data_IF_171594717957
#
_entry.id   IF_171594717957
#
_cell.length_a   1.000
_cell.length_b   1.000
_cell.length_c   1.000
_cell.angle_alpha   90.00
_cell.angle_beta   90.00
_cell.angle_gamma   90.00
#
_symmetry.space_group_name_H-M   'P 1'
#
loop_
_entity.id
_entity.type
_entity.pdbx_description
1 polymer ?
#
# COMPACT_ATOMS: atom_id res chain seq x y z
N UNK A 1 5.32 9.68 -30.90
CA UNK A 1 4.34 10.09 -28.83
C UNK A 1 5.96 9.97 -27.73
N UNK A 2 5.94 11.03 -27.22
CA UNK A 2 6.66 11.13 -25.86
C UNK A 2 6.38 10.81 -24.49
N UNK A 3 6.54 9.80 -24.13
CA UNK A 3 6.01 9.58 -22.83
C UNK A 3 6.87 9.79 -21.55
N UNK A 4 5.84 10.06 -20.18
CA UNK A 4 6.62 10.70 -19.09
C UNK A 4 6.06 9.61 -18.09
N UNK A 5 6.92 9.11 -17.73
CA UNK A 5 6.72 7.67 -16.74
C UNK A 5 6.59 8.32 -15.41
N UNK A 6 7.52 9.29 -15.20
CA UNK A 6 7.20 10.10 -13.84
C UNK A 6 5.85 10.47 -13.32
N UNK A 7 5.13 11.49 -14.63
CA UNK A 7 4.11 11.20 -14.19
C UNK A 7 2.93 10.64 -13.73
N UNK A 8 3.33 9.20 -14.04
CA UNK A 8 2.42 7.91 -13.57
C UNK A 8 2.93 7.89 -12.76
N UNK A 9 3.87 7.53 -12.26
CA UNK A 9 4.57 7.42 -10.87
C UNK A 9 4.29 8.32 -10.14
N UNK A 10 4.13 9.85 -10.15
CA UNK A 10 3.78 10.43 -9.66
C UNK A 10 2.18 10.18 -8.97
N UNK A 11 1.67 9.96 -9.72
CA UNK A 11 -0.41 9.69 -9.70
C UNK A 11 -0.14 8.39 -8.35
N UNK A 12 0.33 7.85 -8.58
CA UNK A 12 0.77 6.74 -7.58
C UNK A 12 1.16 7.18 -6.30
N UNK A 13 2.45 7.68 -6.20
CA UNK A 13 3.21 8.30 -5.41
C UNK A 13 1.88 9.10 -4.34
N UNK A 14 1.27 9.74 -4.86
CA UNK A 14 0.59 11.23 -4.49
C UNK A 14 -0.63 10.19 -3.60
N UNK A 15 -0.95 9.34 -3.82
CA UNK A 15 -2.10 8.13 -3.22
C UNK A 15 -1.18 7.68 -1.73
N UNK A 16 -0.15 7.21 -2.27
CA UNK A 16 0.45 6.63 -1.42
C UNK A 16 0.77 7.88 -0.25
N UNK A 17 1.52 8.84 -0.60
CA UNK A 17 1.83 9.65 0.39
C UNK A 17 -0.07 10.76 1.14
N UNK A 18 -0.71 10.69 0.13
CA UNK A 18 -1.66 11.04 1.02
C UNK A 18 -2.07 9.95 2.14
N UNK A 19 -2.44 8.84 1.95
CA UNK A 19 -2.57 7.53 2.90
C UNK A 19 -1.50 7.66 4.24
N UNK A 20 -0.21 8.00 3.72
CA UNK A 20 0.43 8.37 4.88
C UNK A 20 0.17 8.85 6.20
N UNK A 21 0.29 10.34 5.39
CA UNK A 21 -0.11 11.83 6.03
C UNK A 21 -1.63 11.48 6.90
N UNK A 22 -3.33 10.94 6.12
CA UNK A 22 -3.78 10.91 6.68
C UNK A 22 -3.75 9.51 7.81
N UNK A 23 -3.05 8.37 7.87
CA UNK A 23 -2.83 7.99 8.81
C UNK A 23 -2.24 8.71 9.99
N UNK A 24 -0.52 9.40 9.68
CA UNK A 24 0.03 10.18 10.75
C UNK A 24 -1.30 10.55 11.36
N UNK A 25 -2.23 12.15 10.62
CA UNK A 25 -3.17 12.86 11.68
C UNK A 25 -3.78 11.78 12.17
N UNK A 26 -4.64 10.82 11.82
CA UNK A 26 -5.48 10.39 12.74
C UNK A 26 -5.06 9.68 13.67
N UNK A 27 -4.03 8.55 13.21
CA UNK A 27 -3.10 7.98 14.86
C UNK A 27 -2.68 9.15 15.48
N UNK A 28 -2.24 10.38 15.49
CA UNK A 28 -2.14 10.89 16.11
C UNK A 28 -2.76 11.78 17.01
N UNK A 29 -3.96 12.28 16.43
CA UNK A 29 -5.25 12.40 16.75
C UNK A 29 -5.44 11.83 17.94
N UNK A 30 -6.22 10.46 17.72
CA UNK A 30 -6.25 9.01 18.54
C UNK A 30 -5.68 8.80 19.68
N UNK A 31 -4.09 9.28 19.51
CA UNK A 31 -3.00 9.25 20.67
C UNK A 31 -3.20 10.45 21.72
N UNK A 32 -3.74 11.62 21.19
CA UNK A 32 -4.10 12.85 22.18
C UNK A 32 -4.76 13.38 23.30
N UNK A 33 -4.75 12.68 24.29
CA UNK A 33 -5.69 12.75 25.48
C UNK A 33 -6.54 14.17 25.72
N UNK A 34 -5.89 15.20 25.13
CA UNK A 34 -6.52 16.42 25.14
C UNK A 34 -8.16 16.48 23.68
N UNK A 35 -8.00 15.37 23.12
CA UNK A 35 -9.06 15.39 21.66
C UNK A 35 -10.25 14.46 22.76
N UNK A 36 -10.92 15.11 23.23
CA UNK A 36 -12.21 14.07 23.99
C UNK A 36 -13.75 14.66 23.70
N UNK A 37 -13.61 16.18 23.17
CA UNK A 37 -14.99 16.46 22.42
C UNK A 37 -14.97 16.45 20.79
N UNK A 38 -16.13 15.16 20.62
CA UNK A 38 -16.00 14.54 19.23
C UNK A 38 -17.98 15.20 18.59
N UNK A 39 -18.25 16.25 19.72
CA UNK A 39 -19.71 17.07 18.62
C UNK A 39 -19.35 17.97 17.69
N UNK A 40 -20.12 17.65 16.66
CA UNK A 40 -19.94 18.64 15.79
C UNK A 40 -20.80 19.52 15.76
N UNK A 41 -21.03 20.15 17.44
CA UNK A 41 -21.73 21.53 17.26
C UNK A 41 -21.09 22.81 16.72
N UNK A 42 -20.05 23.00 16.49
CA UNK A 42 -19.69 24.23 15.95
C UNK A 42 -19.73 23.99 14.56
N UNK A 43 -20.78 23.22 14.14
CA UNK A 43 -20.42 23.22 12.61
C UNK A 43 -22.08 22.80 12.31
N UNK A 44 -23.17 21.79 13.39
CA UNK A 44 -24.00 21.56 12.77
C UNK A 44 -24.67 21.57 14.15
N UNK A 45 -26.60 21.83 14.29
CA UNK A 45 -26.95 21.92 15.54
C UNK A 45 -27.25 20.36 16.07
N UNK A 46 -26.99 19.24 15.09
CA UNK A 46 -27.42 18.13 15.62
C UNK A 46 -26.09 17.39 16.56
N UNK A 47 -26.92 17.23 17.65
CA UNK A 47 -25.73 16.41 18.70
C UNK A 47 -26.39 14.80 18.58
N UNK A 48 -25.51 14.19 18.28
CA UNK A 48 -25.50 12.71 18.05
C UNK A 48 -24.77 11.97 19.42
N UNK A 49 -23.69 12.30 20.14
CA UNK A 49 -23.35 12.28 21.69
C UNK A 49 -23.97 12.76 23.07
N UNK A 50 -23.68 12.19 23.90
CA UNK A 50 -23.88 12.60 25.20
C UNK A 50 -22.99 13.56 25.72
N UNK A 51 -23.00 14.72 26.38
CA UNK A 51 -21.97 15.85 26.71
C UNK A 51 -21.59 14.67 28.26
N UNK A 52 -20.25 15.22 27.91
CA UNK A 52 -19.73 14.69 29.45
C UNK A 52 -19.38 13.09 29.28
N UNK A 53 -18.94 12.88 28.13
CA UNK A 53 -18.66 10.70 28.13
C UNK A 53 -17.36 10.84 28.86
N UNK A 54 -17.63 9.68 29.63
CA UNK A 54 -16.85 9.10 30.63
C UNK A 54 -15.45 8.49 30.02
N UNK A 55 -14.51 8.31 30.46
CA UNK A 55 -12.61 8.20 30.17
C UNK A 55 -12.98 6.76 29.13
N UNK A 56 -13.95 5.71 29.88
CA UNK A 56 -13.44 4.48 29.02
C UNK A 56 -14.43 4.59 27.70
N UNK A 57 -15.51 5.17 27.42
CA UNK A 57 -15.77 5.72 26.42
C UNK A 57 -15.19 6.67 25.72
N UNK A 58 -14.82 7.37 25.93
CA UNK A 58 -13.55 8.31 24.91
C UNK A 58 -12.46 7.36 24.38
N UNK A 59 -11.91 6.48 25.45
CA UNK A 59 -10.83 5.37 24.80
C UNK A 59 -10.95 4.68 23.76
N UNK A 60 -12.08 4.20 24.34
CA UNK A 60 -12.97 3.01 23.17
C UNK A 60 -13.38 3.73 21.88
N UNK A 61 -13.65 4.75 21.15
CA UNK A 61 -13.61 5.63 20.04
C UNK A 61 -12.68 5.80 19.73
N UNK A 62 -11.56 6.60 20.73
CA UNK A 62 -9.68 6.55 20.30
C UNK A 62 -9.22 5.15 19.75
N UNK A 63 -9.59 4.28 20.34
CA UNK A 63 -9.24 3.21 19.54
C UNK A 63 -9.73 2.61 18.25
N UNK A 64 -11.05 2.75 18.32
CA UNK A 64 -11.98 2.27 17.17
C UNK A 64 -11.75 3.17 15.85
N UNK A 65 -11.38 4.19 16.29
CA UNK A 65 -10.93 5.56 15.41
C UNK A 65 -9.65 5.13 14.54
N UNK A 66 -8.16 5.02 15.48
CA UNK A 66 -7.33 4.69 15.37
C UNK A 66 -7.18 3.18 14.02
N UNK A 67 -8.36 2.39 14.45
CA UNK A 67 -8.11 1.34 13.78
C UNK A 67 -8.83 1.49 12.30
N UNK A 68 -9.94 2.52 12.40
CA UNK A 68 -10.47 2.69 11.44
C UNK A 68 -9.85 3.43 10.32
N UNK A 69 -8.92 4.46 10.82
CA UNK A 69 -8.26 5.13 10.19
C UNK A 69 -7.09 4.74 9.55
N UNK A 70 -6.06 3.62 10.43
CA UNK A 70 -5.71 2.76 9.74
C UNK A 70 -6.12 1.68 8.47
N UNK A 71 -6.72 1.28 8.75
CA UNK A 71 -8.01 0.26 7.61
C UNK A 71 -8.23 1.07 6.25
N UNK A 72 -8.47 2.31 6.62
CA UNK A 72 -8.70 3.52 5.69
C UNK A 72 -7.60 3.51 4.63
N UNK A 73 -6.57 4.15 5.30
CA UNK A 73 -5.61 4.33 4.69
C UNK A 73 -4.76 2.69 3.46
N UNK A 74 -4.89 2.10 4.41
CA UNK A 74 -4.83 0.32 3.29
C UNK A 74 -5.66 0.26 2.32
N UNK A 75 -7.00 0.75 2.37
CA UNK A 75 -7.35 0.73 1.02
C UNK A 75 -7.11 1.62 0.30
N UNK A 76 -6.70 3.17 0.82
CA UNK A 76 -6.87 3.96 -0.21
C UNK A 76 -5.22 4.14 -1.07
N UNK A 77 -4.41 3.28 0.16
CA UNK A 77 -3.17 2.95 -0.77
C UNK A 77 -2.84 1.86 -1.94
N UNK A 78 -4.02 0.90 -1.81
CA UNK A 78 -4.30 -0.06 -2.90
C UNK A 78 -4.84 0.73 -3.99
N UNK A 79 -6.02 1.31 -3.86
CA UNK A 79 -6.92 2.32 -4.82
C UNK A 79 -6.00 2.93 -5.43
N UNK A 80 -4.63 3.79 -5.03
CA UNK A 80 -3.86 4.78 -5.67
C UNK A 80 -2.97 3.75 -6.66
N UNK A 81 -2.65 2.43 -5.96
CA UNK A 81 -1.83 1.30 -6.97
C UNK A 81 -2.91 1.26 -8.14
N UNK A 82 -3.83 1.05 -7.87
CA UNK A 82 -4.87 0.47 -9.23
C UNK A 82 -4.95 1.71 -10.02
N UNK A 83 -4.98 3.07 -10.11
CA UNK A 83 -5.11 4.07 -10.71
C UNK A 83 -3.54 3.97 -11.61
N UNK A 84 -2.75 3.44 -11.23
CA UNK A 84 -0.99 4.07 -11.51
C UNK A 84 -1.17 2.99 -12.41
N UNK A 85 -1.60 1.45 -12.16
CA UNK A 85 -1.64 0.26 -12.85
C UNK A 85 -2.79 0.61 -14.19
N UNK A 86 -3.38 0.85 -13.94
CA UNK A 86 -4.24 1.60 -15.35
C UNK A 86 -4.00 2.70 -16.26
N UNK A 87 -3.18 3.76 -15.55
CA UNK A 87 -2.27 4.68 -16.38
C UNK A 87 -1.30 4.17 -16.85
N UNK A 88 -0.82 3.51 -16.76
CA UNK A 88 0.86 2.51 -17.04
C UNK A 88 0.01 1.65 -18.26
N UNK A 89 -0.74 0.98 -18.48
CA UNK A 89 -1.95 0.25 -19.02
C UNK A 89 -1.76 0.86 -20.41
N UNK A 90 -2.57 2.47 -20.33
CA UNK A 90 -2.58 3.11 -21.31
C UNK A 90 -1.53 3.52 -22.09
N UNK A 91 -0.25 3.77 -21.69
CA UNK A 91 0.56 4.36 -21.95
C UNK A 91 1.44 3.13 -22.83
N UNK A 92 1.59 1.82 -22.07
CA UNK A 92 2.09 0.32 -22.45
C UNK A 92 1.34 0.16 -24.31
N UNK A 93 0.16 0.31 -24.16
CA UNK A 93 -0.75 -0.24 -25.02
C UNK A 93 -1.13 0.45 -26.36
N UNK A 94 -0.77 1.75 -26.26
CA UNK A 94 -0.54 2.79 -27.42
C UNK A 94 1.32 2.43 -27.77
N UNK A 95 2.05 1.96 -27.22
CA UNK A 95 3.71 1.69 -27.33
C UNK A 95 3.24 0.48 -28.29
N UNK A 96 3.15 -0.73 -27.67
CA UNK A 96 2.98 -1.90 -28.37
C UNK A 96 2.36 -1.97 -29.79
N UNK A 97 1.52 -1.05 -29.75
CA UNK A 97 0.57 -1.06 -31.08
C UNK A 97 1.02 0.04 -32.41
N UNK A 98 2.24 -0.17 -33.40
CA UNK A 98 2.36 1.10 -34.15
C UNK A 98 1.16 1.78 -34.63
N UNK A 99 0.09 1.79 -33.42
CA UNK A 99 -1.54 2.16 -34.03
C UNK A 99 -2.23 1.50 -35.08
N UNK A 100 -3.04 0.38 -34.32
CA UNK A 100 -4.64 0.14 -35.02
C UNK A 100 -5.04 1.63 -34.59
N UNK A 101 -6.38 1.55 -35.16
CA UNK A 101 -7.32 2.51 -35.19
C UNK A 101 -7.60 2.97 -33.50
N UNK A 102 -7.70 3.83 -33.19
CA UNK A 102 -8.04 4.81 -32.05
C UNK A 102 -9.21 4.01 -31.19
N UNK A 103 -9.98 3.31 -32.38
CA UNK A 103 -11.33 2.33 -31.41
C UNK A 103 -11.06 1.20 -30.84
N UNK A 104 -9.49 0.58 -31.15
CA UNK A 104 -9.21 -0.95 -30.94
C UNK A 104 -8.30 -0.47 -29.44
N UNK A 105 -7.88 0.66 -29.40
CA UNK A 105 -6.87 0.94 -28.24
C UNK A 105 -8.02 1.29 -27.08
N UNK A 106 -9.11 1.94 -27.49
CA UNK A 106 -10.43 2.63 -26.25
C UNK A 106 -11.03 1.10 -25.78
N UNK A 107 -11.51 0.24 -26.67
CA UNK A 107 -11.73 -1.04 -26.38
C UNK A 107 -10.85 -1.97 -25.63
N UNK A 108 -9.61 -2.02 -25.76
CA UNK A 108 -8.73 -2.69 -25.31
C UNK A 108 -8.39 -2.09 -23.76
N UNK A 109 -8.61 -0.77 -23.41
CA UNK A 109 -8.67 -0.04 -22.07
C UNK A 109 -9.68 -0.11 -21.61
N UNK A 110 -11.02 -0.18 -21.92
CA UNK A 110 -12.38 -0.71 -21.00
C UNK A 110 -11.94 -1.74 -20.97
N UNK A 111 -11.78 -3.15 -21.62
CA UNK A 111 -11.35 -4.51 -21.08
C UNK A 111 -10.75 -4.19 -19.39
N UNK A 112 -9.80 -3.97 -19.93
CA UNK A 112 -8.72 -4.01 -19.06
C UNK A 112 -9.16 -3.10 -17.97
N UNK A 113 -9.61 -2.37 -17.38
CA UNK A 113 -9.64 -1.63 -16.16
C UNK A 113 -10.99 -2.63 -15.66
N UNK A 114 -11.78 -2.96 -16.52
CA UNK A 114 -12.67 -4.30 -16.30
C UNK A 114 -12.37 -5.21 -15.08
N UNK A 115 -10.63 -5.78 -15.70
CA UNK A 115 -10.31 -7.07 -15.10
C UNK A 115 -10.26 -6.77 -13.42
N UNK A 116 -10.05 -8.26 -12.82
CA UNK A 116 -10.03 -8.29 -11.25
C UNK A 116 -8.49 -7.54 -10.90
N UNK A 117 -8.60 -7.09 -10.53
CA UNK A 117 -7.18 -6.69 -10.03
C UNK A 117 -5.63 -8.21 -10.02
N UNK A 118 -5.66 -8.93 -9.65
CA UNK A 118 -4.68 -9.84 -9.75
C UNK A 118 -4.74 -10.27 -11.32
N UNK A 119 -5.39 -10.07 -12.36
CA UNK A 119 -5.87 -10.55 -13.72
C UNK A 119 -5.08 -9.53 -14.06
N UNK A 120 -5.02 -8.06 -13.95
CA UNK A 120 -4.50 -6.69 -14.54
C UNK A 120 -2.55 -6.91 -14.30
N UNK A 121 -2.44 -7.46 -13.52
CA UNK A 121 -0.75 -7.78 -13.01
C UNK A 121 -0.36 -8.80 -14.32
N UNK A 122 -1.31 -9.75 -14.18
CA UNK A 122 -0.91 -11.18 -15.01
C UNK A 122 -1.35 -10.61 -16.71
N UNK A 123 -2.19 -9.54 -16.70
CA UNK A 123 -2.46 -9.14 -17.72
C UNK A 123 -1.00 -7.79 -18.66
N UNK A 124 -0.65 -7.71 -17.41
CA UNK A 124 0.65 -6.74 -17.94
C UNK A 124 1.85 -7.79 -18.10
N UNK A 125 1.95 -8.77 -17.34
CA UNK A 125 3.14 -10.04 -17.80
C UNK A 125 3.09 -10.36 -19.15
N UNK A 126 1.87 -11.04 -19.02
CA UNK A 126 1.76 -11.87 -20.91
C UNK A 126 1.88 -10.52 -22.03
N UNK A 127 1.41 -9.02 -21.63
CA UNK A 127 1.26 -8.50 -22.91
C UNK A 127 2.76 -7.28 -23.38
N UNK A 128 3.39 -7.38 -21.87
CA UNK A 128 4.63 -6.39 -22.15
C UNK A 128 5.65 -6.66 -21.55
N UNK A 129 5.55 -7.80 -20.95
CA UNK A 129 6.78 -8.71 -20.07
C UNK A 129 7.23 -7.52 -18.73
N UNK A 130 6.09 -7.08 -18.05
CA UNK A 130 5.90 -5.72 -16.88
C UNK A 130 5.11 -6.65 -16.33
N UNK A 131 5.94 -7.18 -14.62
CA UNK A 131 5.17 -7.64 -13.97
C UNK A 131 5.45 -6.89 -12.45
N UNK A 132 5.01 -6.65 -11.66
CA UNK A 132 5.25 -6.57 -9.91
C UNK A 132 6.55 -7.89 -9.30
N UNK A 133 7.60 -7.50 -8.91
CA UNK A 133 8.33 -8.38 -8.49
C UNK A 133 7.93 -9.23 -7.44
N UNK A 134 7.30 -8.90 -6.34
CA UNK A 134 6.87 -9.73 -5.05
C UNK A 134 4.62 -9.70 -5.52
N UNK A 135 4.64 -10.50 -6.75
CA UNK A 135 2.86 -10.60 -6.80
C UNK A 135 2.25 -11.30 -6.10
N UNK A 136 2.70 -12.30 -5.10
CA UNK A 136 1.90 -12.65 -4.14
C UNK A 136 1.98 -11.85 -3.21
N UNK A 137 2.52 -11.24 -2.62
CA UNK A 137 2.06 -10.08 -1.69
C UNK A 137 0.92 -9.25 -2.21
N UNK A 138 1.07 -9.07 -3.03
CA UNK A 138 0.05 -8.10 -3.94
C UNK A 138 -1.09 -8.90 -3.69
N UNK A 139 -1.32 -10.16 -4.21
CA UNK A 139 -2.46 -10.87 -4.29
C UNK A 139 -2.88 -11.09 -2.77
N UNK A 140 -1.69 -10.75 -1.80
CA UNK A 140 -2.38 -11.40 -0.29
C UNK A 140 -2.61 -9.79 0.24
N UNK A 141 -2.71 -8.55 -0.21
CA UNK A 141 -2.89 -7.38 0.38
C UNK A 141 -4.46 -7.31 -0.77
N UNK A 142 -4.64 -7.53 -1.71
CA UNK A 142 -5.97 -7.56 -2.24
C UNK A 142 -6.89 -8.21 -1.60
N UNK A 143 -6.52 -9.68 -1.04
CA UNK A 143 -7.31 -10.60 -0.33
C UNK A 143 -7.81 -9.45 0.91
N UNK A 144 -6.76 -9.08 1.67
CA UNK A 144 -6.97 -8.62 2.86
C UNK A 144 -7.94 -7.42 2.57
N UNK A 145 -8.04 -6.31 1.83
CA UNK A 145 -8.45 -5.28 1.01
C UNK A 145 -10.42 -6.18 1.11
N UNK A 146 -10.32 -6.95 0.06
CA UNK A 146 -11.54 -7.27 0.31
C UNK A 146 -12.25 -7.71 1.31
N UNK A 147 -11.50 -8.41 2.43
CA UNK A 147 -12.34 -8.67 3.43
C UNK A 147 -12.48 -7.36 4.30
N UNK A 148 -11.32 -6.54 4.13
CA UNK A 148 -11.84 -5.37 4.78
C UNK A 148 -13.20 -4.76 4.48
N UNK A 149 -13.10 -4.44 2.60
CA UNK A 149 -14.13 -3.76 2.79
C UNK A 149 -15.81 -4.89 2.25
N UNK A 150 -15.63 -5.77 2.80
CA UNK A 150 -17.23 -6.45 2.32
C UNK A 150 -17.42 -7.49 3.61
N UNK A 151 -16.54 -7.54 5.00
CA UNK A 151 -16.53 -7.90 6.03
C UNK A 151 -16.96 -7.59 7.17
N UNK A 152 -17.21 -6.45 7.01
CA UNK A 152 -16.44 -5.40 8.46
C UNK A 152 -15.79 -5.75 9.08
N UNK A 153 -14.57 -5.65 8.56
CA UNK A 153 -12.93 -6.42 9.21
C UNK A 153 -12.88 -7.60 9.62
N UNK A 154 -13.78 -8.49 9.61
CA UNK A 154 -13.74 -10.14 10.66
C UNK A 154 -13.57 -10.70 9.14
N UNK A 155 -12.53 -11.68 9.54
CA UNK A 155 -12.19 -12.61 8.26
C UNK A 155 -13.15 -13.94 8.64
N UNK A 156 -13.61 -14.48 7.82
CA UNK A 156 -14.21 -15.77 7.65
C UNK A 156 -13.20 -17.41 6.70
N UNK A 157 -13.54 -18.07 7.01
CA UNK A 157 -13.09 -18.95 5.69
C UNK A 157 -12.87 -19.02 4.46
N UNK A 158 -13.83 -18.06 3.87
CA UNK A 158 -13.93 -17.88 2.23
C UNK A 158 -12.56 -16.78 2.09
N UNK A 159 -12.11 -16.01 3.29
CA UNK A 159 -11.02 -15.21 3.10
C UNK A 159 -9.73 -16.01 3.28
N UNK A 160 -9.48 -17.13 3.23
CA UNK A 160 -7.81 -18.09 3.61
C UNK A 160 -7.71 -18.13 2.23
N UNK A 161 -6.09 -17.58 2.04
CA UNK A 161 -5.17 -17.78 1.06
C UNK A 161 -4.04 -18.32 1.28
N UNK A 162 -3.51 -18.95 2.33
CA UNK A 162 -2.67 -19.90 2.57
C UNK A 162 -3.19 -21.63 1.89
N UNK A 163 -2.00 -22.30 2.64
CA UNK A 163 -1.91 -23.78 1.57
C UNK A 163 -1.67 -24.79 3.19
N UNK A 164 -1.89 -25.41 3.93
CA UNK A 164 -3.58 -25.34 3.97
C UNK A 164 -4.17 -24.13 3.86
N UNK A 165 -5.44 -24.11 3.53
CA UNK A 165 -6.47 -23.38 3.46
C UNK A 165 -6.63 -22.57 5.24
N UNK A 166 -6.06 -22.30 6.05
CA UNK A 166 -6.32 -22.18 7.67
C UNK A 166 -6.28 -20.36 8.20
N UNK A 167 -6.09 -19.73 7.41
CA UNK A 167 -5.92 -18.18 7.88
C UNK A 167 -6.04 -17.58 6.44
N UNK A 168 -6.24 -16.12 6.36
CA UNK A 168 -6.02 -14.55 5.68
C UNK A 168 -4.54 -14.54 6.40
N UNK A 169 -3.59 -14.88 5.17
CA UNK A 169 -2.09 -14.18 5.57
C UNK A 169 -2.33 -12.80 4.79
N UNK A 170 -1.80 -11.96 5.44
CA UNK A 170 -1.22 -10.66 4.82
C UNK A 170 -0.09 -10.91 4.54
N UNK A 171 0.87 -9.91 3.89
CA UNK A 171 2.23 -10.30 2.94
C UNK A 171 2.43 -9.22 2.45
N UNK A 172 3.90 -8.68 3.31
CA UNK A 172 4.66 -7.22 2.24
C UNK A 172 6.31 -7.75 2.54
N UNK A 173 6.68 -6.88 1.60
CA UNK A 173 8.38 -6.48 1.65
C UNK A 173 8.88 -5.46 2.86
N UNK A 174 9.15 -5.70 3.95
CA UNK A 174 9.54 -4.43 4.84
C UNK A 174 11.35 -4.75 4.98
N UNK A 175 11.95 -4.17 5.95
CA UNK A 175 13.12 -3.45 5.76
C UNK A 175 13.19 -3.98 7.66
N UNK A 176 14.41 -4.76 7.34
CA UNK A 176 15.38 -4.14 9.01
C UNK A 176 16.56 -3.01 8.58
N UNK A 177 17.19 -3.29 9.64
CA UNK A 177 18.50 -2.62 9.78
C UNK A 177 19.17 -3.33 10.72
N UNK A 178 20.17 -3.36 10.21
CA UNK A 178 21.19 -4.21 10.73
C UNK A 178 22.89 -3.62 11.18
N UNK A 179 22.90 -3.78 12.41
CA UNK A 179 23.65 -3.73 12.97
C UNK A 179 24.99 -4.77 13.16
N UNK A 180 26.24 -4.54 12.36
CA UNK A 180 27.20 -5.57 12.46
C UNK A 180 28.34 -5.02 13.40
N UNK A 181 28.69 -5.66 14.34
CA UNK A 181 29.99 -5.14 15.12
C UNK A 181 30.85 -5.80 15.27
N UNK A 182 31.75 -5.90 16.35
CA UNK A 182 32.92 -6.78 17.06
C UNK A 182 31.93 -8.33 17.68
N UNK A 183 30.64 -7.84 18.30
CA UNK A 183 30.12 -8.43 18.57
C UNK A 183 28.65 -9.13 18.24
N UNK A 184 29.27 -9.29 16.97
CA UNK A 184 28.42 -9.67 15.55
C UNK A 184 26.91 -9.15 14.90
N UNK A 185 26.20 -10.05 14.03
CA UNK A 185 25.27 -8.98 13.46
C UNK A 185 24.12 -9.03 13.91
N UNK A 186 23.06 -8.04 14.45
CA UNK A 186 21.99 -7.08 15.42
C UNK A 186 21.22 -6.96 14.09
N UNK A 187 20.11 -7.38 14.20
CA UNK A 187 18.99 -7.01 13.46
C UNK A 187 17.94 -6.35 14.29
N UNK A 188 17.63 -4.98 14.23
CA UNK A 188 16.86 -3.78 14.39
C UNK A 188 15.11 -3.37 13.91
N UNK A 189 14.53 -3.19 14.44
CA UNK A 189 13.57 -2.47 13.65
C UNK A 189 14.26 -1.15 13.43
N UNK A 190 13.59 -0.15 11.86
CA UNK A 190 14.23 1.44 11.96
C UNK A 190 13.74 2.18 12.88
N UNK A 191 12.63 2.19 13.56
CA UNK A 191 12.38 2.87 15.23
C UNK A 191 13.20 2.46 16.24
N UNK A 192 14.00 1.65 16.23
CA UNK A 192 14.78 1.01 17.18
C UNK A 192 16.20 1.70 17.13
N UNK A 193 16.27 2.38 16.12
CA UNK A 193 18.19 2.99 16.09
C UNK A 193 18.13 4.52 16.51
N UNK A 194 16.55 4.70 16.87
CA UNK A 194 16.79 6.69 17.29
C UNK A 194 17.36 6.35 18.20
N UNK A 195 18.37 6.85 18.60
CA UNK A 195 19.28 7.26 20.50
C UNK A 195 19.98 5.91 20.42
N UNK A 196 20.15 5.17 19.92
CA UNK A 196 20.98 4.24 19.74
C UNK A 196 22.37 4.49 19.53
N UNK A 197 23.69 4.65 20.99
CA UNK A 197 24.45 4.66 20.61
C UNK A 197 25.69 3.25 20.71
N UNK A 198 26.26 3.40 19.77
CA UNK A 198 27.38 2.21 19.65
C UNK A 198 29.03 2.29 20.21
N UNK A 199 28.96 1.18 21.21
CA UNK A 199 30.11 1.34 21.89
C UNK A 199 31.58 1.22 20.90
N UNK A 200 31.59 0.59 19.89
CA UNK A 200 32.23 0.28 19.05
C UNK A 200 32.32 0.93 17.66
N UNK A 201 33.00 0.95 16.76
CA UNK A 201 32.87 0.97 15.45
C UNK A 201 31.67 0.08 14.93
N UNK A 202 30.28 0.35 14.28
CA UNK A 202 29.47 -0.68 14.18
C UNK A 202 29.00 -0.04 12.22
N UNK A 203 28.93 -0.94 11.85
CA UNK A 203 28.42 -0.99 10.22
C UNK A 203 26.90 -0.93 10.48
N UNK A 204 25.99 0.08 9.63
CA UNK A 204 24.26 0.06 9.12
C UNK A 204 24.48 -0.26 7.75
N UNK A 205 23.64 -1.45 7.69
CA UNK A 205 23.19 -1.78 6.82
C UNK A 205 21.54 -2.40 6.66
N UNK A 206 21.13 -1.83 5.42
CA UNK A 206 19.56 -2.40 5.21
C UNK A 206 19.56 -3.66 4.82
N UNK A 207 18.58 -4.60 5.66
CA UNK A 207 18.15 -5.95 4.99
C UNK A 207 16.55 -5.92 4.65
N UNK A 208 16.25 -5.84 2.90
CA UNK A 208 14.83 -6.82 3.05
C UNK A 208 14.59 -7.77 3.42
N UNK A 209 12.99 -8.12 4.09
CA UNK A 209 12.75 -8.82 4.72
C UNK A 209 11.56 -9.26 4.50
N UNK A 210 11.10 -10.87 3.83
CA UNK A 210 9.48 -10.96 3.96
C UNK A 210 8.77 -10.91 5.15
N UNK A 211 7.15 -10.46 5.65
CA UNK A 211 7.01 -10.23 6.14
C UNK A 211 5.53 -10.86 5.93
N UNK A 212 4.84 -11.23 7.32
CA UNK A 212 3.66 -11.87 7.10
C UNK A 212 2.86 -11.34 8.67
N UNK A 213 1.45 -11.67 8.39
CA UNK A 213 0.27 -11.27 9.91
C UNK A 213 -0.59 -12.62 9.21
N UNK A 214 -0.81 -13.29 9.95
CA UNK A 214 -1.89 -14.03 9.81
C UNK A 214 -3.15 -13.61 10.66
N UNK A 215 -4.03 -14.25 10.27
CA UNK A 215 -5.20 -14.09 10.57
C UNK A 215 -6.98 -15.74 10.63
N UNK A 216 -7.03 -15.60 11.27
CA UNK A 216 -8.35 -16.63 11.54
C UNK A 216 -9.60 -16.84 11.65
N UNK A 217 -10.80 -17.20 11.25
CA UNK A 217 -11.85 -16.89 11.09
C UNK A 217 -12.41 -16.10 12.25
N UNK A 218 -13.22 -15.78 12.06
CA UNK A 218 -13.52 -14.46 13.56
C UNK A 218 -12.98 -13.25 14.02
N UNK A 219 -11.48 -13.49 13.31
CA UNK A 219 -10.47 -11.84 13.92
C UNK A 219 -10.98 -10.68 13.48
N UNK A 220 -10.69 -9.84 13.95
CA UNK A 220 -10.52 -8.69 12.94
C UNK A 220 -9.43 -8.44 12.84
N UNK A 221 -9.15 -7.75 11.53
CA UNK A 221 -8.46 -7.36 11.14
C UNK A 221 -7.39 -6.42 11.50
N UNK A 222 -6.53 -6.09 12.35
CA UNK A 222 -5.83 -5.03 12.80
C UNK A 222 -4.13 -4.89 12.67
N UNK A 223 -3.74 -3.98 12.65
CA UNK A 223 -2.88 -3.98 11.95
C UNK A 223 -1.93 -2.60 12.52
N UNK A 224 -0.78 -2.30 13.06
CA UNK A 224 -0.04 -1.26 13.63
C UNK A 224 0.25 -0.54 12.71
N UNK A 225 0.41 1.01 13.38
CA UNK A 225 1.13 2.09 12.67
C UNK A 225 2.24 1.85 11.89
N UNK A 226 3.04 0.78 12.37
CA UNK A 226 4.70 0.85 11.52
C UNK A 226 4.54 -0.43 10.38
N UNK A 227 3.49 -1.54 10.72
CA UNK A 227 3.41 -2.05 9.81
C UNK A 227 2.69 -1.55 8.24
N UNK A 228 1.88 -0.55 8.76
CA UNK A 228 1.21 -0.30 7.39
C UNK A 228 1.85 1.28 6.86
N UNK A 229 2.82 2.04 7.73
CA UNK A 229 3.69 2.50 6.71
C UNK A 229 5.07 1.39 6.43
N UNK A 230 5.29 0.55 6.84
CA UNK A 230 5.89 -0.21 6.02
C UNK A 230 5.37 -0.94 4.35
N UNK A 231 4.31 -1.26 4.97
CA UNK A 231 3.06 -1.18 3.47
C UNK A 231 3.18 -0.50 2.41
N UNK A 232 3.03 1.21 2.73
CA UNK A 232 3.20 2.05 2.13
C UNK A 232 4.32 2.15 1.46
N UNK A 233 5.27 1.95 2.12
CA UNK A 233 6.88 2.17 1.34
C UNK A 233 7.10 0.73 0.57
N UNK A 234 6.53 -0.37 0.37
CA UNK A 234 6.86 -0.92 0.05
C UNK A 234 5.74 -1.01 -1.67
N UNK A 235 4.69 -0.36 -1.51
CA UNK A 235 4.02 0.17 -2.27
C UNK A 235 5.00 1.37 -3.40
N UNK A 236 5.46 1.99 -2.89
CA UNK A 236 6.56 2.76 -3.33
C UNK A 236 7.95 2.51 -4.18
N UNK A 237 8.12 1.31 -3.60
CA UNK A 237 8.97 0.40 -4.49
C UNK A 237 8.63 -0.27 -5.42
N UNK A 238 7.29 -1.28 -5.54
CA UNK A 238 6.62 -1.81 -6.32
C UNK A 238 6.50 -1.05 -7.87
N UNK A 239 5.57 0.37 -7.36
CA UNK A 239 5.30 1.31 -8.47
C UNK A 239 6.83 1.78 -8.98
N UNK A 240 7.77 2.16 -8.74
CA UNK A 240 9.14 2.17 -9.30
C UNK A 240 9.58 1.07 -9.87
N UNK A 241 9.42 0.07 -9.60
CA UNK A 241 9.68 -1.39 -10.46
C UNK A 241 9.18 -1.23 -12.08
N UNK A 242 7.62 -1.40 -11.81
CA UNK A 242 6.92 -1.20 -12.77
C UNK A 242 7.20 -0.12 -14.02
N UNK A 243 7.39 0.78 -13.14
CA UNK A 243 7.95 2.05 -14.16
C UNK A 243 9.28 1.69 -14.69
N UNK A 244 10.26 1.17 -14.24
CA UNK A 244 11.70 0.70 -14.90
C UNK A 244 11.30 -0.43 -15.61
N UNK A 245 10.38 -1.47 -15.38
CA UNK A 245 10.51 -2.48 -16.48
C UNK A 245 9.54 -2.06 -17.62
N UNK A 246 8.31 -0.63 -17.32
CA UNK A 246 7.79 -0.22 -18.40
C UNK A 246 8.53 0.13 -19.11
N UNK A 247 9.53 1.44 -18.67
CA UNK A 247 10.86 2.03 -19.51
C UNK A 247 11.49 1.19 -20.65
N UNK A 248 12.07 0.21 -19.96
CA UNK A 248 12.99 -0.81 -21.29
C UNK A 248 11.64 -1.39 -22.09
N UNK A 249 10.42 -1.74 -21.83
CA UNK A 249 9.81 -2.31 -22.49
C UNK A 249 9.21 -1.25 -23.47
N UNK A 250 9.74 0.15 -23.43
CA UNK A 250 9.07 1.18 -24.33
C UNK A 250 10.35 1.56 -25.10
N UNK A 251 11.86 1.34 -24.19
CA UNK A 251 13.31 1.56 -25.38
C UNK A 251 13.13 0.18 -26.36
N UNK A 252 12.64 -1.14 -26.23
CA UNK A 252 13.33 -2.12 -26.84
C UNK A 252 11.79 -1.72 -28.17
N UNK A 253 10.81 -1.35 -27.58
CA UNK A 253 9.11 -0.62 -28.49
C UNK A 253 9.73 0.10 -29.24
N UNK A 254 10.65 1.27 -29.52
CA UNK A 254 10.91 2.15 -30.32
C UNK A 254 10.44 3.23 -29.66
N UNK A 255 10.07 3.58 -28.78
CA UNK A 255 9.43 5.18 -27.80
C UNK A 255 10.18 5.83 -27.60
N UNK A 256 9.73 6.77 -27.80
CA UNK A 256 10.77 7.93 -27.22
C UNK A 256 10.54 8.35 -25.53
N UNK A 257 11.43 8.73 -24.72
CA UNK A 257 10.70 8.73 -23.32
C UNK A 257 11.39 10.07 -22.81
N UNK A 258 10.68 10.67 -22.25
CA UNK A 258 11.35 12.22 -21.61
C UNK A 258 12.24 11.20 -20.29
N UNK A 259 13.77 11.01 -20.19
CA UNK A 259 14.26 11.06 -19.36
C UNK A 259 14.17 12.09 -18.05
N UNK A 260 13.69 11.42 -16.76
CA UNK A 260 13.86 12.04 -15.64
C UNK A 260 14.86 12.59 -15.80
N UNK A 261 14.50 14.17 -15.02
CA UNK A 261 15.59 14.78 -14.21
C UNK A 261 15.64 14.18 -12.81
N UNK A 262 16.94 13.73 -12.55
CA UNK A 262 17.51 12.87 -11.20
C UNK A 262 17.94 14.26 -10.76
#
# INVERSE_FOLDING_TARGET
MTINFDKILEKGLKGVRRSYVFMGLGVNSAEDDQLCNYQLTPVTNLKLLQDGLDKSTVENFKENYKEWVLNTAFRDALEAFHIFVEELFVCLIVLKKKAPSLEVVKKDIERFEKLPFPSKMEHLRKQFSVEPEYINHIKSINKTRNCLAHRGWVVSTNDYNNKPKSALVLSWRGMNMVLTDKDGERKCHMSELVGVVTKHETQVGLRFTDRSKEFTSGQVITLEPKELAEILWYWTMEMKKLVELSIEYAKNSGGKIVESKS
#
